data_IF_397037144305
#
_entry.id   IF_397037144305
#
_cell.length_a   1.000
_cell.length_b   1.000
_cell.length_c   1.000
_cell.angle_alpha   90.00
_cell.angle_beta   90.00
_cell.angle_gamma   90.00
#
_symmetry.space_group_name_H-M   'P 1'
#
loop_
_entity.id
_entity.type
_entity.pdbx_description
1 polymer ?
#
# COMPACT_ATOMS: atom_id res chain seq x y z
N UNK A 1 22.91 -7.59 2.89
CA UNK A 1 23.02 -9.27 1.82
C UNK A 1 22.11 -9.33 0.71
N UNK A 2 20.68 -8.69 1.25
CA UNK A 2 19.79 -8.78 0.17
C UNK A 2 20.10 -7.97 -1.49
N UNK A 3 20.46 -6.85 -1.26
CA UNK A 3 20.54 -5.98 -2.41
C UNK A 3 21.72 -6.78 -3.47
N UNK A 4 22.31 -7.64 -2.54
CA UNK A 4 23.51 -8.84 -3.74
C UNK A 4 23.17 -9.73 -4.40
N UNK A 5 21.69 -9.89 -4.03
CA UNK A 5 20.82 -11.48 -4.46
C UNK A 5 19.56 -10.65 -5.35
N UNK A 6 19.26 -9.76 -4.99
CA UNK A 6 18.06 -9.34 -5.36
C UNK A 6 18.11 -8.12 -6.16
N UNK A 7 19.18 -7.69 -7.19
CA UNK A 7 18.97 -6.34 -7.70
C UNK A 7 18.17 -5.13 -7.44
N UNK A 8 16.66 -5.79 -7.91
CA UNK A 8 16.14 -4.76 -8.03
C UNK A 8 15.25 -4.23 -6.30
N UNK A 9 15.52 -4.14 -5.26
CA UNK A 9 15.88 -4.27 -3.81
C UNK A 9 16.36 -2.97 -3.73
N UNK A 10 17.85 -2.62 -4.61
CA UNK A 10 17.98 -1.61 -4.37
C UNK A 10 17.67 -0.40 -5.04
N UNK A 11 17.12 -0.94 -6.37
CA UNK A 11 16.16 0.22 -7.08
C UNK A 11 14.87 0.53 -6.36
N UNK A 12 14.48 -0.43 -5.48
CA UNK A 12 13.26 0.27 -4.82
C UNK A 12 13.37 0.78 -3.71
N UNK A 13 15.02 0.80 -2.88
CA UNK A 13 14.95 1.27 -1.88
C UNK A 13 15.67 2.87 -2.73
N UNK A 14 15.81 3.35 -3.91
CA UNK A 14 16.57 4.21 -4.31
C UNK A 14 15.44 5.06 -4.39
N UNK A 15 13.90 4.41 -4.84
CA UNK A 15 12.75 5.31 -5.09
C UNK A 15 12.20 6.15 -3.74
N UNK A 16 12.55 5.11 -2.65
CA UNK A 16 12.19 4.71 -1.72
C UNK A 16 12.65 6.07 -1.10
N UNK A 17 14.15 5.97 -0.86
CA UNK A 17 14.83 7.32 -0.40
C UNK A 17 14.33 8.15 -0.97
N UNK A 18 13.71 8.79 -2.07
CA UNK A 18 13.58 10.10 -2.58
C UNK A 18 12.45 10.55 -2.30
N UNK A 19 11.46 9.59 -1.82
CA UNK A 19 10.05 9.99 -1.25
C UNK A 19 10.28 10.82 0.87
N UNK A 20 9.48 12.12 0.50
CA UNK A 20 9.53 12.75 1.67
C UNK A 20 9.30 12.23 2.92
N UNK A 21 9.89 12.00 4.53
CA UNK A 21 9.43 11.49 5.52
C UNK A 21 8.36 11.30 5.85
N UNK A 22 7.81 12.32 5.82
CA UNK A 22 6.42 13.26 6.01
C UNK A 22 5.56 13.78 5.13
N UNK A 23 4.70 12.92 4.73
CA UNK A 23 3.49 13.32 3.54
C UNK A 23 2.86 13.52 3.82
N UNK A 24 2.42 14.82 3.63
CA UNK A 24 1.25 15.36 3.90
C UNK A 24 0.37 15.62 2.92
N UNK A 25 -1.11 14.55 2.78
CA UNK A 25 -2.16 15.27 1.88
C UNK A 25 -2.55 16.47 1.39
N UNK A 26 -2.58 16.87 -0.13
CA UNK A 26 -3.41 17.97 -0.50
C UNK A 26 -4.62 18.26 0.05
N UNK A 27 -5.16 19.20 -0.65
CA UNK A 27 -6.55 20.05 -0.28
C UNK A 27 -7.79 19.06 -0.55
N UNK A 28 -7.65 18.16 -1.65
CA UNK A 28 -8.67 17.40 -2.39
C UNK A 28 -8.43 15.59 -1.40
N UNK A 29 -9.75 14.82 -1.22
CA UNK A 29 -10.02 14.12 -0.36
C UNK A 29 -9.92 12.36 -0.53
N UNK A 30 -8.31 11.90 0.12
CA UNK A 30 -8.29 10.26 -0.33
C UNK A 30 -9.18 9.62 0.16
N UNK A 31 -9.37 8.55 -0.51
CA UNK A 31 -10.56 7.39 -0.46
C UNK A 31 -9.68 5.85 -1.05
N UNK A 32 -9.50 4.99 0.29
CA UNK A 32 -8.92 4.06 -0.33
C UNK A 32 -10.18 2.77 0.21
N UNK A 33 -9.80 2.00 -1.20
CA UNK A 33 -11.06 0.44 -1.16
C UNK A 33 -9.90 -0.73 -0.79
N UNK A 34 -10.30 -1.37 0.09
CA UNK A 34 -9.70 -2.30 0.53
C UNK A 34 -10.81 -3.74 0.27
N UNK A 35 -9.94 -4.90 0.59
CA UNK A 35 -10.80 -6.03 0.07
C UNK A 35 -10.07 -7.12 -0.49
N UNK A 36 -10.82 -8.28 -0.70
CA UNK A 36 -10.07 -9.78 -1.37
C UNK A 36 -9.90 -9.43 -2.47
N UNK A 37 -9.16 -10.37 -3.05
CA UNK A 37 -9.26 -10.43 -5.16
C UNK A 37 -10.56 -11.04 -5.45
N UNK A 38 -10.56 -10.61 -6.37
CA UNK A 38 -11.76 -10.95 -7.28
C UNK A 38 -12.96 -10.38 -6.67
N UNK A 39 -13.49 -9.53 -5.78
CA UNK A 39 -14.56 -8.91 -5.00
C UNK A 39 -15.17 -7.85 -6.15
N UNK A 40 -14.49 -7.28 -7.02
CA UNK A 40 -15.44 -6.28 -8.45
C UNK A 40 -14.37 -4.72 -7.99
N UNK A 41 -13.31 -5.18 -6.97
CA UNK A 41 -13.06 -4.01 -6.46
C UNK A 41 -12.44 -2.57 -7.46
N UNK A 42 -12.01 -3.27 -8.92
CA UNK A 42 -11.19 -2.83 -9.56
C UNK A 42 -12.64 -2.00 -10.96
N UNK A 43 -13.87 -3.23 -10.23
CA UNK A 43 -15.18 -2.15 -11.09
C UNK A 43 -15.54 -1.22 -10.60
N UNK A 44 -16.00 -0.83 -9.11
CA UNK A 44 -16.46 0.41 -8.24
C UNK A 44 -15.18 1.34 -8.39
N UNK A 45 -13.63 1.27 -7.97
CA UNK A 45 -12.91 2.01 -8.32
C UNK A 45 -13.08 2.68 -9.49
N UNK A 46 -12.70 2.20 -10.84
CA UNK A 46 -13.01 2.67 -11.90
C UNK A 46 -14.29 3.59 -12.04
N UNK A 47 -15.46 2.96 -11.71
CA UNK A 47 -16.28 4.07 -11.62
C UNK A 47 -16.28 4.81 -10.72
N UNK A 48 -15.88 5.06 -9.48
CA UNK A 48 -16.01 6.31 -8.80
C UNK A 48 -14.73 6.67 -9.34
N UNK A 49 -13.54 6.44 -9.88
CA UNK A 49 -12.78 7.66 -10.41
C UNK A 49 -13.39 8.23 -11.99
N UNK A 50 -14.09 7.75 -12.55
CA UNK A 50 -14.74 8.90 -13.58
C UNK A 50 -15.76 9.17 -12.90
N UNK A 51 -16.94 8.89 -11.97
CA UNK A 51 -17.86 9.71 -11.40
C UNK A 51 -17.48 11.48 -10.63
N UNK A 52 -15.99 11.21 -9.79
CA UNK A 52 -15.21 12.10 -9.48
C UNK A 52 -14.44 12.77 -10.09
N UNK A 53 -13.95 12.47 -11.50
CA UNK A 53 -12.82 12.58 -12.45
C UNK A 53 -11.60 13.00 -11.33
N UNK A 54 -11.39 12.10 -10.74
CA UNK A 54 -10.00 11.35 -9.63
C UNK A 54 -9.14 11.36 -10.39
N UNK A 55 -7.93 10.99 -9.49
CA UNK A 55 -6.71 9.98 -9.99
C UNK A 55 -6.76 8.49 -9.03
N UNK A 56 -7.07 8.05 -9.91
CA UNK A 56 -6.85 5.91 -9.65
C UNK A 56 -5.34 5.98 -9.36
N UNK A 57 -4.99 5.66 -8.08
CA UNK A 57 -3.42 4.78 -7.78
C UNK A 57 -3.84 3.33 -7.44
N UNK A 58 -2.43 2.84 -7.28
CA UNK A 58 -2.99 0.97 -6.61
C UNK A 58 -1.55 0.55 -5.94
N UNK A 59 -2.07 -0.17 -5.28
CA UNK A 59 -0.78 -1.20 -4.89
C UNK A 59 -0.34 -2.14 -5.33
N UNK A 60 0.79 -2.42 -5.54
CA UNK A 60 1.92 -1.95 -5.97
C UNK A 60 1.93 -0.62 -6.73
N UNK A 61 2.94 0.78 -6.26
CA UNK A 61 2.46 1.63 -7.45
C UNK A 61 3.47 1.49 -8.57
N UNK A 62 2.94 1.99 -9.67
CA UNK A 62 3.35 1.84 -10.91
C UNK A 62 5.20 1.37 -10.89
N UNK A 63 5.87 2.71 -10.66
CA UNK A 63 7.13 2.57 -10.54
C UNK A 63 7.76 1.88 -10.16
N UNK A 64 7.14 0.52 -9.71
CA UNK A 64 8.02 -0.87 -8.78
C UNK A 64 7.36 -2.25 -9.09
N UNK A 65 5.84 -1.81 -9.74
CA UNK A 65 4.78 -2.65 -9.96
C UNK A 65 5.24 -4.06 -10.72
N UNK A 66 6.46 -3.68 -11.55
CA UNK A 66 6.92 -4.89 -12.80
C UNK A 66 7.87 -5.68 -11.76
N UNK A 67 8.20 -5.48 -10.77
CA UNK A 67 9.22 -6.33 -9.47
C UNK A 67 8.00 -7.13 -9.06
N UNK A 68 6.95 -6.57 -9.18
CA UNK A 68 6.45 -8.03 -8.11
C UNK A 68 6.03 -9.69 -7.89
N UNK A 69 6.41 -9.56 -9.21
CA UNK A 69 6.19 -11.06 -9.42
C UNK A 69 7.76 -11.77 -8.60
N UNK A 70 9.06 -11.20 -8.80
CA UNK A 70 10.15 -10.59 -8.34
C UNK A 70 10.01 -11.29 -6.36
N UNK A 71 9.16 -10.13 -5.91
CA UNK A 71 9.08 -10.21 -4.70
C UNK A 71 8.10 -10.91 -4.42
N UNK A 72 7.59 -11.30 -4.95
CA UNK A 72 6.26 -12.84 -4.72
C UNK A 72 6.90 -14.03 -4.15
N UNK A 73 7.55 -14.47 -4.96
CA UNK A 73 8.65 -15.71 -5.04
C UNK A 73 9.36 -15.54 -3.85
N UNK A 74 9.91 -14.46 -2.79
CA UNK A 74 10.74 -14.16 -1.97
C UNK A 74 10.28 -14.71 -0.58
N UNK A 75 11.07 -15.08 0.11
CA UNK A 75 10.69 -15.35 1.44
C UNK A 75 9.86 -14.41 2.00
N UNK A 76 8.96 -14.72 3.26
CA UNK A 76 7.86 -13.78 3.71
C UNK A 76 7.95 -12.57 4.25
N UNK A 77 9.64 -12.38 4.80
CA UNK A 77 10.25 -11.11 5.63
C UNK A 77 10.78 -10.11 4.11
N UNK A 78 10.96 -10.61 3.14
CA UNK A 78 11.51 -9.69 2.12
C UNK A 78 10.24 -9.22 1.07
N UNK A 79 9.29 -10.32 1.00
CA UNK A 79 8.02 -9.88 0.33
C UNK A 79 7.35 -8.73 1.08
N UNK A 80 7.19 -9.06 2.51
CA UNK A 80 6.49 -7.52 3.09
C UNK A 80 7.17 -6.57 3.21
N UNK A 81 8.22 -6.55 3.09
CA UNK A 81 9.27 -5.28 2.99
C UNK A 81 9.25 -4.44 1.66
N UNK A 82 8.90 -5.26 0.56
CA UNK A 82 8.30 -5.01 -0.76
C UNK A 82 7.00 -4.02 -0.52
N UNK A 83 6.25 -4.97 -0.15
CA UNK A 83 4.48 -3.99 -0.04
C UNK A 83 4.68 -2.76 1.17
N UNK A 84 5.24 -2.82 2.08
CA UNK A 84 5.29 -1.67 2.95
C UNK A 84 6.43 -0.66 2.44
N UNK A 85 7.63 -1.08 1.59
CA UNK A 85 8.14 -0.10 0.95
C UNK A 85 7.23 0.32 -0.19
N UNK A 86 6.27 -0.21 -0.99
CA UNK A 86 5.14 0.13 -1.75
C UNK A 86 4.21 1.21 -1.51
N UNK A 87 4.13 1.27 -0.08
CA UNK A 87 3.58 1.86 0.98
C UNK A 87 3.80 3.25 0.72
N UNK A 88 5.03 3.22 1.24
CA UNK A 88 5.43 4.55 1.46
C UNK A 88 6.01 5.59 0.09
N UNK A 89 6.31 4.99 -0.85
CA UNK A 89 5.92 5.39 -2.53
C UNK A 89 4.63 5.53 -2.70
N UNK A 90 3.49 5.15 -2.43
CA UNK A 90 2.40 5.23 -3.12
C UNK A 90 1.61 6.82 -1.99
N UNK A 91 2.50 6.76 -1.28
CA UNK A 91 1.98 7.93 -0.14
C UNK A 91 2.48 9.39 -0.88
N UNK A 92 3.73 8.95 -1.19
CA UNK A 92 4.29 10.22 -1.64
C UNK A 92 3.39 10.54 -3.19
N UNK A 93 3.00 9.43 -4.14
CA UNK A 93 2.10 9.34 -5.09
C UNK A 93 1.05 10.63 -4.98
N UNK A 94 0.18 9.92 -3.87
CA UNK A 94 -1.19 10.24 -3.33
C UNK A 94 -0.53 11.72 -3.16
N UNK A 95 0.20 12.23 -2.11
CA UNK A 95 0.21 13.74 -1.60
C UNK A 95 0.38 14.31 -2.69
N UNK A 96 1.11 13.83 -3.94
CA UNK A 96 1.20 14.56 -4.93
C UNK A 96 0.52 15.10 -5.58
N UNK A 97 -0.88 14.02 -5.63
CA UNK A 97 -2.30 13.43 -6.31
C UNK A 97 -3.25 14.77 -5.79
N UNK A 98 -3.31 14.69 -4.41
CA UNK A 98 -4.31 14.89 -3.68
C UNK A 98 -4.34 16.92 -3.86
N UNK A 99 -3.23 17.37 -4.81
CA UNK A 99 -3.23 18.95 -4.38
C UNK A 99 -3.80 19.42 -5.75
N UNK A 100 -4.56 18.18 -6.49
CA UNK A 100 -4.75 18.87 -7.91
C UNK A 100 -6.48 18.33 -7.91
N UNK A 101 -6.20 16.60 -7.85
CA UNK A 101 -7.99 15.94 -7.98
C UNK A 101 -8.13 15.05 -6.92
N UNK A 102 -9.34 14.50 -6.35
CA UNK A 102 -9.46 13.51 -4.92
C UNK A 102 -9.02 12.16 -5.67
N UNK A 103 -9.08 11.88 -5.00
CA UNK A 103 -7.75 10.30 -5.15
C UNK A 103 -8.23 9.05 -4.69
N UNK A 104 -8.60 8.69 -5.36
CA UNK A 104 -8.88 6.60 -4.97
C UNK A 104 -7.59 6.01 -4.82
N UNK A 105 -7.72 5.25 -4.21
CA UNK A 105 -6.75 3.96 -3.55
C UNK A 105 -6.83 2.92 -3.87
N UNK A 106 -6.60 2.00 -5.08
CA UNK A 106 -7.04 0.73 -5.12
C UNK A 106 -5.91 0.03 -4.05
N UNK A 107 -6.07 -0.69 -2.91
CA UNK A 107 -5.50 -1.46 -1.78
C UNK A 107 -4.34 -0.18 -1.35
N UNK A 108 -3.91 -0.35 0.38
CA UNK A 108 -3.30 0.41 0.96
C UNK A 108 -2.41 -0.30 2.24
N UNK A 109 -2.28 0.50 2.96
CA UNK A 109 -1.81 -0.04 4.54
C UNK A 109 -2.39 -1.47 5.19
N UNK A 110 -3.79 -1.31 5.09
CA UNK A 110 -4.79 -2.66 5.57
C UNK A 110 -4.72 -3.92 5.31
N UNK A 111 -4.45 -3.59 3.41
CA UNK A 111 -3.76 -5.09 2.63
C UNK A 111 -2.94 -5.73 3.68
N UNK A 112 -1.47 -4.85 3.81
CA UNK A 112 -0.30 -5.23 4.13
C UNK A 112 -0.07 -5.63 5.65
N UNK A 113 -1.11 -4.99 6.32
CA UNK A 113 -1.00 -5.52 7.58
C UNK A 113 -2.42 -6.68 7.56
N UNK A 114 -3.12 -7.13 6.76
CA UNK A 114 -3.91 -8.29 6.73
C UNK A 114 -3.71 -9.61 6.69
N UNK A 115 -2.76 -8.94 5.45
CA UNK A 115 -2.00 -10.75 4.80
C UNK A 115 -1.03 -10.45 4.98
N UNK A 116 -0.38 -9.60 6.15
CA UNK A 116 0.62 -9.70 7.43
C UNK A 116 0.27 -11.07 8.42
N UNK A 117 -0.83 -10.30 9.30
CA UNK A 117 -1.23 -11.24 10.11
C UNK A 117 -1.98 -12.38 10.03
N UNK A 118 -2.40 -12.57 8.61
CA UNK A 118 -3.14 -14.11 8.18
C UNK A 118 -1.73 -14.58 7.80
N UNK A 119 -0.77 -14.40 7.72
CA UNK A 119 0.49 -15.73 7.06
C UNK A 119 1.14 -15.69 8.59
N UNK A 120 1.03 -14.71 9.58
CA UNK A 120 1.99 -14.87 11.03
C UNK A 120 1.40 -15.89 11.96
N UNK A 121 0.05 -15.64 11.78
CA UNK A 121 -0.90 -16.52 12.33
C UNK A 121 -1.48 -18.40 11.77
N UNK A 122 -0.53 -18.10 10.65
CA UNK A 122 -1.00 -19.03 9.34
C UNK A 122 -2.13 -19.77 9.32
N UNK A 123 -3.32 -18.49 9.32
CA UNK A 123 -4.41 -18.45 8.91
C UNK A 123 -5.52 -19.37 10.54
N UNK A 124 -4.73 -19.50 11.63
CA UNK A 124 -5.33 -19.65 12.59
C UNK A 124 -5.60 -18.66 13.33
N UNK A 125 -7.23 -18.59 13.60
CA UNK A 125 -7.98 -17.24 14.42
C UNK A 125 -7.59 -17.21 15.30
N UNK A 126 -7.10 -18.08 15.99
CA UNK A 126 -7.19 -18.25 17.61
C UNK A 126 -5.68 -17.55 17.83
N UNK A 127 -4.99 -16.94 16.97
CA UNK A 127 -3.86 -17.10 17.25
C UNK A 127 -3.97 -15.27 16.77
N UNK A 128 -4.41 -14.85 16.45
CA UNK A 128 -4.93 -13.13 16.12
C UNK A 128 -4.18 -12.46 17.67
N UNK A 129 -3.22 -11.35 16.82
CA UNK A 129 -3.02 -10.11 17.95
C UNK A 129 -4.32 -10.26 18.92
N UNK A 130 -3.73 -9.71 19.86
CA UNK A 130 -5.18 -8.67 20.99
C UNK A 130 -5.59 -7.80 20.53
N UNK A 131 -6.91 -7.21 20.54
CA UNK A 131 -7.65 -6.21 19.70
C UNK A 131 -6.55 -4.83 20.05
N UNK A 132 -6.37 -4.41 21.15
CA UNK A 132 -5.41 -3.56 21.16
C UNK A 132 -4.21 -3.64 20.85
N UNK A 133 -3.37 -4.59 19.56
CA UNK A 133 -2.28 -4.50 20.25
C UNK A 133 -1.97 -3.62 18.44
N UNK A 134 -0.81 -3.17 18.33
CA UNK A 134 -0.71 -2.02 17.25
C UNK A 134 0.14 -2.33 16.12
N UNK A 135 -0.37 -3.32 16.35
CA UNK A 135 -0.35 -4.04 14.09
C UNK A 135 -2.27 -3.64 14.11
N UNK A 136 -2.91 -3.10 14.41
CA UNK A 136 -4.18 -2.73 14.03
C UNK A 136 -4.27 -1.28 13.98
N UNK A 137 -3.13 -0.71 14.17
CA UNK A 137 -2.89 0.70 14.17
C UNK A 137 -2.25 1.25 12.94
N UNK A 138 -2.96 2.18 12.15
CA UNK A 138 -2.36 3.18 11.11
C UNK A 138 -0.61 3.67 11.55
N UNK A 139 0.32 2.98 11.06
CA UNK A 139 1.79 3.58 10.70
C UNK A 139 1.93 5.15 11.16
N UNK A 140 2.10 5.78 12.11
CA UNK A 140 2.35 7.42 12.26
C UNK A 140 2.98 8.24 11.26
N UNK A 141 3.67 7.13 10.69
CA UNK A 141 4.61 7.97 9.67
C UNK A 141 4.07 7.84 8.18
N UNK A 142 2.66 7.03 7.98
CA UNK A 142 2.57 7.01 6.60
C UNK A 142 1.23 7.68 6.59
N UNK A 143 0.75 8.86 5.52
CA UNK A 143 -0.08 9.44 5.27
C UNK A 143 -1.53 8.58 5.47
N UNK A 144 -2.02 8.90 6.04
CA UNK A 144 -3.32 8.51 6.85
C UNK A 144 -4.98 8.93 5.66
N UNK A 145 -5.67 8.23 5.12
CA UNK A 145 -7.02 8.50 3.70
C UNK A 145 -7.74 9.37 4.87
N UNK A 146 -8.86 10.08 3.85
CA UNK A 146 -10.24 10.95 4.32
C UNK A 146 -10.99 9.26 4.88
N UNK A 147 -11.11 8.36 4.09
CA UNK A 147 -11.89 7.25 4.19
C UNK A 147 -11.43 5.68 3.58
N UNK A 148 -11.47 4.55 3.77
CA UNK A 148 -11.20 3.22 3.90
C UNK A 148 -12.61 2.91 3.77
N UNK A 149 -12.66 2.38 2.40
CA UNK A 149 -14.07 1.37 1.98
C UNK A 149 -13.46 -0.34 2.05
#
# INVERSE_FOLDING_TARGET
>A
QCAARIPEAREVLTILEKCTKQQCKGDFPIVVFEGLDATGKTTVTQAVKDALDAVLLRSPPACISQWRTIFDDEPTPIRRAFYAAGNYILASEIAKASTQAPVVVDRYWHSTAAYTIATEINGNVQNLPPVQDGVYQWPEDLLKPDLVL
#
